data_IF_968384683908
#
_entry.id   IF_968384683908
#
_cell.length_a   1.000
_cell.length_b   1.000
_cell.length_c   1.000
_cell.angle_alpha   90.00
_cell.angle_beta   90.00
_cell.angle_gamma   90.00
#
_symmetry.space_group_name_H-M   'P 1'
#
loop_
_entity.id
_entity.type
_entity.pdbx_description
1 polymer ?
#
# COMPACT_ATOMS: atom_id res chain seq x y z
N UNK A 1 -28.17 -12.07 -1.90
CA UNK A 1 -27.67 -12.81 -0.53
C UNK A 1 -26.80 -14.30 -0.59
N UNK A 2 -27.50 -15.23 -1.97
CA UNK A 2 -26.73 -16.26 -2.20
C UNK A 2 -24.98 -16.25 -3.07
N UNK A 3 -25.12 -15.21 -3.48
CA UNK A 3 -23.90 -14.38 -4.41
C UNK A 3 -22.63 -14.43 -3.42
N UNK A 4 -22.84 -13.51 -2.83
CA UNK A 4 -21.97 -13.48 -1.30
C UNK A 4 -21.56 -14.50 -0.58
N UNK A 5 -22.23 -15.72 0.04
CA UNK A 5 -22.39 -16.53 0.27
C UNK A 5 -21.25 -17.74 0.05
N UNK A 6 -21.78 -17.88 -1.51
CA UNK A 6 -20.78 -18.54 -2.66
C UNK A 6 -19.17 -17.89 -2.64
N UNK A 7 -19.27 -16.53 -2.77
CA UNK A 7 -18.07 -16.08 -2.91
C UNK A 7 -16.95 -16.18 -1.16
N UNK A 8 -17.69 -15.99 -0.76
CA UNK A 8 -17.38 -16.12 1.03
C UNK A 8 -16.54 -17.37 0.71
N UNK A 9 -17.64 -18.43 0.65
CA UNK A 9 -16.99 -19.88 0.49
C UNK A 9 -15.60 -20.36 -0.14
N UNK A 10 -15.68 -19.62 -1.56
CA UNK A 10 -15.23 -19.41 -2.60
C UNK A 10 -13.43 -18.94 -1.57
N UNK A 11 -13.58 -17.86 -1.32
CA UNK A 11 -12.74 -17.48 -0.42
C UNK A 11 -11.60 -18.40 0.57
N UNK A 12 -12.84 -18.91 1.17
CA UNK A 12 -11.93 -20.30 2.20
C UNK A 12 -11.50 -21.40 1.71
N UNK A 13 -12.09 -21.55 0.86
CA UNK A 13 -11.57 -23.20 -0.59
C UNK A 13 -10.38 -22.74 -0.51
N UNK A 14 -10.09 -21.60 -1.46
CA UNK A 14 -8.69 -20.80 -1.43
C UNK A 14 -7.93 -20.74 -0.45
N UNK A 15 -8.04 -20.46 0.53
CA UNK A 15 -7.15 -20.53 1.67
C UNK A 15 -6.81 -21.52 2.02
N UNK A 16 -7.85 -22.60 2.52
CA UNK A 16 -7.31 -23.64 2.78
C UNK A 16 -6.79 -24.51 1.63
N UNK A 17 -6.63 -24.42 0.49
CA UNK A 17 -5.52 -24.80 -0.38
C UNK A 17 -4.31 -23.87 -0.31
N UNK A 18 -3.44 -23.08 0.51
CA UNK A 18 -2.51 -22.70 1.01
C UNK A 18 -2.71 -21.45 0.25
N UNK A 19 -3.26 -20.62 -0.48
CA UNK A 19 -3.02 -19.40 -1.76
C UNK A 19 -3.31 -18.40 -0.53
N UNK A 20 -2.23 -17.35 -0.75
CA UNK A 20 -2.26 -15.99 -0.04
C UNK A 20 -3.99 -15.37 -0.02
N UNK A 21 -4.34 -15.21 0.96
CA UNK A 21 -5.62 -14.62 1.60
C UNK A 21 -5.58 -13.21 0.86
N UNK A 22 -4.63 -12.58 0.35
CA UNK A 22 -4.84 -11.19 -0.74
C UNK A 22 -5.09 -11.73 -1.79
N UNK A 23 -4.53 -12.94 -2.74
CA UNK A 23 -4.99 -13.31 -3.75
C UNK A 23 -6.36 -14.27 -3.98
N UNK A 24 -6.14 -14.77 -3.00
CA UNK A 24 -7.63 -15.25 -2.72
C UNK A 24 -8.95 -14.00 -2.55
N UNK A 25 -8.62 -13.25 -1.98
CA UNK A 25 -10.01 -12.05 -2.10
C UNK A 25 -9.67 -11.30 -3.13
N UNK A 26 -8.58 -10.88 -3.86
CA UNK A 26 -8.62 -10.12 -5.25
C UNK A 26 -9.14 -10.77 -6.68
N UNK A 27 -8.67 -11.94 -6.36
CA UNK A 27 -9.29 -12.99 -7.54
C UNK A 27 -10.94 -13.39 -7.66
N UNK A 28 -11.74 -13.76 -6.30
CA UNK A 28 -12.53 -13.91 -6.08
C UNK A 28 -13.96 -12.70 -6.48
N UNK A 29 -13.17 -11.53 -5.80
CA UNK A 29 -13.94 -10.04 -5.69
C UNK A 29 -13.63 -9.51 -6.94
N UNK A 30 -12.91 -10.15 -7.99
CA UNK A 30 -12.55 -9.45 -9.19
C UNK A 30 -13.64 -10.62 -10.27
N UNK A 31 -13.70 -11.61 -9.89
CA UNK A 31 -14.64 -12.56 -10.39
C UNK A 31 -15.64 -11.95 -10.80
N UNK A 32 -16.22 -11.90 -8.97
CA UNK A 32 -17.47 -11.87 -8.74
C UNK A 32 -18.50 -10.40 -9.09
N UNK A 33 -17.25 -9.80 -8.94
CA UNK A 33 -17.42 -8.07 -9.37
C UNK A 33 -18.15 -8.24 -11.17
N UNK A 34 -16.89 -9.11 -11.81
CA UNK A 34 -17.33 -9.45 -13.23
C UNK A 34 -18.69 -10.10 -13.82
N UNK A 35 -19.54 -10.54 -12.85
CA UNK A 35 -20.53 -11.54 -13.13
C UNK A 35 -21.15 -10.42 -12.53
N UNK A 36 -21.41 -9.70 -11.71
CA UNK A 36 -22.60 -8.96 -11.07
C UNK A 36 -22.37 -8.04 -11.96
N UNK A 37 -21.73 -6.93 -12.11
CA UNK A 37 -21.16 -5.52 -12.34
C UNK A 37 -20.90 -5.35 -14.15
N UNK A 38 -20.49 -6.88 -14.55
CA UNK A 38 -19.64 -6.68 -16.50
C UNK A 38 -18.66 -6.85 -15.94
N UNK A 39 -17.85 -6.92 -16.97
CA UNK A 39 -16.14 -7.29 -17.10
C UNK A 39 -15.50 -5.82 -17.39
N UNK A 40 -16.29 -4.83 -17.64
CA UNK A 40 -15.63 -3.62 -18.26
C UNK A 40 -15.84 -2.41 -17.13
N UNK A 41 -16.82 -2.40 -15.88
CA UNK A 41 -16.42 -1.55 -14.76
C UNK A 41 -15.53 -2.94 -14.02
N UNK A 42 -15.45 -3.63 -14.02
CA UNK A 42 -14.60 -4.34 -12.64
C UNK A 42 -12.95 -4.27 -13.40
N UNK A 43 -12.98 -3.89 -14.77
CA UNK A 43 -11.84 -3.60 -15.23
C UNK A 43 -11.23 -2.54 -14.59
N UNK A 44 -11.92 -1.40 -15.02
CA UNK A 44 -11.59 0.00 -14.48
C UNK A 44 -11.74 0.22 -12.71
N UNK A 45 -12.61 -0.51 -12.15
CA UNK A 45 -12.35 -0.41 -10.53
C UNK A 45 -10.83 -1.45 -10.30
N UNK A 46 -10.16 -2.45 -11.12
CA UNK A 46 -8.90 -2.99 -10.80
C UNK A 46 -8.12 -1.64 -11.17
N UNK A 47 -8.23 -1.28 -12.41
CA UNK A 47 -6.95 -0.42 -12.36
C UNK A 47 -7.27 0.90 -11.78
N UNK A 48 -8.00 1.71 -10.85
CA UNK A 48 -8.23 2.31 -9.90
C UNK A 48 -7.41 2.04 -8.99
N UNK A 49 -7.53 0.82 -8.04
CA UNK A 49 -7.21 0.10 -6.90
C UNK A 49 -5.59 0.10 -6.83
N UNK A 50 -4.87 -0.08 -8.06
CA UNK A 50 -3.48 -0.27 -8.96
C UNK A 50 -2.85 1.21 -8.70
N UNK A 51 -3.59 2.19 -9.51
CA UNK A 51 -3.41 3.30 -9.45
C UNK A 51 -3.37 4.29 -7.57
N UNK A 52 -4.95 3.65 -7.02
CA UNK A 52 -4.60 4.71 -5.41
C UNK A 52 -3.46 4.00 -4.60
N UNK A 53 -2.75 2.65 -4.90
CA UNK A 53 -2.11 1.76 -4.37
C UNK A 53 -0.75 2.27 -5.08
N UNK A 54 -0.74 2.58 -6.27
CA UNK A 54 1.04 2.99 -6.68
C UNK A 54 1.18 4.32 -6.70
N UNK A 55 0.09 5.17 -6.42
CA UNK A 55 0.36 6.63 -5.47
C UNK A 55 -0.17 6.28 -4.12
N UNK A 56 -0.01 5.90 -3.28
CA UNK A 56 -0.09 5.77 -2.37
C UNK A 56 0.84 6.66 -1.26
N UNK A 57 0.49 7.94 -0.65
CA UNK A 57 1.21 9.45 0.02
C UNK A 57 2.57 8.53 0.88
N UNK A 58 2.16 7.17 1.28
CA UNK A 58 3.19 6.71 2.20
C UNK A 58 4.67 5.85 1.18
N UNK A 59 4.29 6.08 -0.25
CA UNK A 59 5.45 5.67 -0.78
C UNK A 59 6.21 6.77 -0.94
N UNK A 60 5.71 8.00 -0.93
CA UNK A 60 6.68 9.54 -1.04
C UNK A 60 6.87 9.46 -0.17
N UNK A 61 6.97 8.63 1.15
CA UNK A 61 7.52 9.29 2.79
C UNK A 61 9.28 9.09 2.88
N UNK A 62 9.44 7.80 1.76
CA UNK A 62 10.81 7.39 1.40
C UNK A 62 11.58 8.43 0.45
N UNK A 63 11.24 8.65 -0.54
CA UNK A 63 11.87 9.89 -1.39
C UNK A 63 11.83 11.15 -0.54
N UNK A 64 11.19 11.76 0.33
CA UNK A 64 10.96 12.70 1.40
C UNK A 64 11.81 12.48 2.46
N UNK A 65 12.33 11.41 3.06
CA UNK A 65 12.67 11.07 4.04
C UNK A 65 14.45 10.85 3.86
N UNK A 66 14.71 10.80 2.20
CA UNK A 66 16.25 10.71 1.78
C UNK A 66 16.28 12.39 1.36
N UNK A 67 15.53 12.87 1.05
CA UNK A 67 15.71 14.59 0.47
C UNK A 67 16.14 15.19 1.56
N UNK A 68 15.41 14.93 2.87
CA UNK A 68 15.39 15.52 4.58
C UNK A 68 16.76 15.23 4.34
N UNK A 69 17.10 13.82 4.46
CA UNK A 69 18.60 13.72 5.09
C UNK A 69 19.93 13.86 4.50
N UNK A 70 19.50 14.05 3.35
CA UNK A 70 20.45 14.46 2.58
C UNK A 70 20.86 16.09 2.47
N UNK A 71 19.39 16.91 2.62
CA UNK A 71 19.39 18.37 3.37
C UNK A 71 20.55 18.27 4.31
N UNK A 72 20.11 17.79 5.64
CA UNK A 72 20.75 17.64 6.79
C UNK A 72 21.86 17.63 6.69
N UNK A 73 22.52 16.33 6.27
CA UNK A 73 23.93 16.47 6.04
C UNK A 73 24.70 17.23 5.15
N UNK A 74 24.16 17.82 4.07
CA UNK A 74 24.64 18.75 3.69
C UNK A 74 24.80 20.41 4.11
N UNK A 75 23.79 20.69 4.89
CA UNK A 75 23.61 21.68 5.53
C UNK A 75 24.64 21.85 6.64
N UNK A 76 25.60 20.75 7.10
CA UNK A 76 26.10 20.57 7.84
C UNK A 76 24.81 21.12 9.46
N UNK A 77 24.17 20.91 9.59
CA UNK A 77 23.16 21.18 11.25
C UNK A 77 23.85 19.81 11.82
N UNK A 78 23.99 19.01 11.69
CA UNK A 78 24.27 18.02 12.74
C UNK A 78 25.66 18.58 13.42
N UNK A 79 26.32 19.08 12.56
CA UNK A 79 27.50 19.88 13.14
C UNK A 79 27.57 20.88 13.65
N UNK A 80 26.38 21.61 13.95
CA UNK A 80 26.28 22.82 14.52
C UNK A 80 25.57 22.05 15.27
N UNK A 81 24.77 21.46 15.55
CA UNK A 81 23.72 20.89 16.69
C UNK A 81 24.28 20.32 17.80
N UNK A 82 25.65 19.60 17.42
CA UNK A 82 26.83 19.03 18.20
C UNK A 82 27.50 19.75 18.58
N UNK A 83 27.69 21.50 18.26
CA UNK A 83 28.86 22.50 18.57
C UNK A 83 27.71 22.95 19.64
N UNK A 84 26.33 23.61 19.21
CA UNK A 84 25.55 23.87 19.84
C UNK A 84 25.17 22.84 21.53
N UNK A 85 25.05 21.57 21.46
CA UNK A 85 24.95 20.67 22.50
C UNK A 85 26.35 21.00 23.43
N UNK A 86 27.62 20.72 22.67
CA UNK A 86 28.91 21.10 23.39
C UNK A 86 28.89 21.81 24.33
N UNK A 87 28.57 23.58 23.68
CA UNK A 87 29.19 24.36 24.11
C UNK A 87 27.90 25.04 25.75
N UNK A 88 26.89 24.31 25.78
CA UNK A 88 25.26 24.59 26.50
C UNK A 88 25.89 23.05 27.63
N UNK A 89 26.70 22.39 27.75
CA UNK A 89 27.19 21.37 28.83
C UNK A 89 28.76 21.82 29.00
N UNK A 90 29.29 21.96 28.39
CA UNK A 90 30.41 22.51 28.60
C UNK A 90 31.63 22.19 27.73
#
# INVERSE_FOLDING_TARGET
MTEALLAFGAVFVLALLRIPLAVAMGLVGFVGLGLVRGWAPTMANAAQVVYDTGFAYTLSVVPLFILMGNFVARAGLAHELFGAAYAFIG
#
